data_IF_942075511784
#
_entry.id   IF_942075511784
#
_cell.length_a   1.000
_cell.length_b   1.000
_cell.length_c   1.000
_cell.angle_alpha   90.00
_cell.angle_beta   90.00
_cell.angle_gamma   90.00
#
_symmetry.space_group_name_H-M   'P 1'
#
loop_
_entity.id
_entity.type
_entity.pdbx_description
1 polymer ?
#
# COMPACT_ATOMS: atom_id res chain seq x y z
N UNK A 1 44.35 -47.75 -27.05
CA UNK A 1 44.03 -46.66 -26.44
C UNK A 1 42.99 -47.61 -25.27
N UNK A 2 43.75 -47.26 -23.97
CA UNK A 2 43.80 -47.81 -22.65
C UNK A 2 42.47 -47.06 -22.56
N UNK A 3 41.10 -47.95 -22.04
CA UNK A 3 39.87 -47.45 -21.29
C UNK A 3 40.09 -47.23 -19.94
N UNK A 4 40.47 -45.68 -19.52
CA UNK A 4 40.75 -45.86 -17.99
C UNK A 4 39.33 -46.17 -17.14
N UNK A 5 39.05 -47.64 -16.84
CA UNK A 5 37.74 -47.90 -15.80
C UNK A 5 37.92 -47.38 -14.89
N UNK A 6 37.45 -46.23 -14.32
CA UNK A 6 38.39 -46.18 -12.68
C UNK A 6 36.59 -46.94 -12.00
N UNK A 7 37.45 -47.64 -11.52
CA UNK A 7 36.20 -48.68 -10.21
C UNK A 7 35.77 -48.14 -9.08
N UNK A 8 34.78 -47.07 -9.16
CA UNK A 8 34.14 -46.72 -7.83
C UNK A 8 33.98 -47.41 -6.53
N UNK A 9 34.57 -47.59 -5.64
CA UNK A 9 33.96 -48.66 -4.60
C UNK A 9 32.71 -47.69 -3.48
N UNK A 10 31.88 -48.49 -3.12
CA UNK A 10 30.94 -48.28 -2.60
C UNK A 10 30.91 -46.79 -1.74
N UNK A 11 32.37 -46.93 -0.91
CA UNK A 11 32.60 -45.99 0.16
C UNK A 11 32.46 -44.48 -0.77
N UNK A 12 33.09 -44.41 -1.53
CA UNK A 12 33.35 -43.37 -2.87
C UNK A 12 31.82 -42.94 -3.06
N UNK A 13 30.98 -44.15 -3.55
CA UNK A 13 29.67 -43.64 -4.17
C UNK A 13 28.56 -43.34 -3.31
N UNK A 14 28.96 -43.30 -1.69
CA UNK A 14 28.15 -42.93 -0.63
C UNK A 14 28.62 -41.52 -0.20
N UNK A 15 30.12 -41.64 -0.51
CA UNK A 15 30.70 -40.24 0.14
C UNK A 15 29.91 -39.10 -1.14
N UNK A 16 29.97 -39.28 -1.83
CA UNK A 16 30.07 -38.39 -3.38
C UNK A 16 28.60 -38.22 -2.91
N UNK A 17 27.66 -39.02 -2.69
CA UNK A 17 26.25 -38.93 -2.78
C UNK A 17 25.45 -37.96 -1.81
N UNK A 18 26.46 -38.42 -0.50
CA UNK A 18 25.96 -37.21 0.90
C UNK A 18 26.55 -35.88 0.34
N UNK A 19 27.51 -35.53 -0.20
CA UNK A 19 28.41 -34.25 -0.62
C UNK A 19 27.87 -33.74 -1.52
N UNK A 20 27.25 -34.36 -2.85
CA UNK A 20 25.74 -33.76 -3.73
C UNK A 20 24.67 -33.09 -3.34
N UNK A 21 24.08 -33.99 -2.25
CA UNK A 21 22.61 -34.28 -1.42
C UNK A 21 23.05 -32.60 -0.57
N UNK A 22 24.26 -32.68 0.23
CA UNK A 22 24.07 -31.63 0.85
C UNK A 22 24.76 -29.94 0.52
N UNK A 23 25.32 -30.45 -1.35
CA UNK A 23 25.19 -28.77 -1.82
C UNK A 23 23.94 -28.66 -2.19
N UNK A 24 23.53 -30.09 -2.87
CA UNK A 24 21.62 -29.56 -3.29
C UNK A 24 20.99 -28.56 -2.51
N UNK A 25 20.73 -29.35 -1.19
CA UNK A 25 20.29 -28.69 0.01
C UNK A 25 20.81 -27.16 0.37
N UNK A 26 22.40 -26.92 0.33
CA UNK A 26 22.15 -25.43 0.88
C UNK A 26 21.89 -24.90 -0.39
N UNK A 27 21.86 -24.52 -1.71
CA UNK A 27 21.48 -24.05 -2.81
C UNK A 27 19.77 -24.00 -3.21
N UNK A 28 19.73 -24.93 -2.68
CA UNK A 28 17.82 -24.79 -2.20
C UNK A 28 17.25 -24.40 -1.36
N UNK A 29 18.21 -23.86 -0.25
CA UNK A 29 18.34 -22.73 0.91
C UNK A 29 18.58 -21.33 0.48
N UNK A 30 19.46 -21.32 -0.30
CA UNK A 30 20.20 -19.51 -0.83
C UNK A 30 18.68 -19.32 -1.69
N UNK A 31 18.40 -19.91 -2.80
CA UNK A 31 17.25 -19.98 -3.89
C UNK A 31 16.01 -19.53 -3.34
N UNK A 32 16.10 -20.50 -1.90
CA UNK A 32 14.53 -19.75 -1.05
C UNK A 32 14.95 -18.47 -0.36
N UNK A 33 16.06 -18.08 0.13
CA UNK A 33 16.12 -16.70 1.02
C UNK A 33 16.04 -16.10 -0.18
N UNK A 34 16.91 -15.63 -1.65
CA UNK A 34 16.84 -14.57 -2.60
C UNK A 34 15.33 -14.58 -3.25
N UNK A 35 14.82 -15.40 -3.41
CA UNK A 35 13.45 -15.79 -4.23
C UNK A 35 12.42 -14.92 -3.70
N UNK A 36 12.41 -14.29 -2.40
CA UNK A 36 11.00 -13.86 -1.67
C UNK A 36 11.80 -12.56 -1.09
N UNK A 37 11.92 -11.25 -1.86
CA UNK A 37 12.12 -10.18 -1.36
C UNK A 37 10.73 -9.18 -0.80
N UNK A 38 9.99 -9.87 -0.60
CA UNK A 38 8.62 -9.15 -0.22
C UNK A 38 7.92 -10.36 0.77
N UNK A 39 8.54 -11.27 1.14
CA UNK A 39 8.29 -12.31 2.27
C UNK A 39 7.60 -11.50 3.49
N UNK A 40 6.49 -11.81 3.99
CA UNK A 40 6.12 -11.11 5.11
C UNK A 40 6.73 -11.80 6.32
N UNK A 41 7.20 -10.81 7.46
CA UNK A 41 7.55 -11.57 8.61
C UNK A 41 6.20 -11.60 9.55
N UNK A 42 6.09 -12.32 10.54
CA UNK A 42 4.91 -12.19 11.45
C UNK A 42 4.87 -10.46 12.12
N UNK A 43 5.80 -9.72 12.42
CA UNK A 43 6.04 -8.45 12.72
C UNK A 43 5.64 -7.62 11.59
N UNK A 44 6.04 -7.67 10.46
CA UNK A 44 5.06 -7.07 9.01
C UNK A 44 4.10 -7.32 8.92
N UNK A 45 3.17 -8.33 9.01
CA UNK A 45 1.65 -8.45 9.19
C UNK A 45 1.50 -7.35 10.25
N UNK A 46 1.62 -8.23 11.75
CA UNK A 46 1.18 -7.13 12.69
C UNK A 46 1.32 -5.55 11.98
N UNK A 47 2.20 -4.82 11.92
CA UNK A 47 2.54 -3.80 11.21
C UNK A 47 1.46 -3.57 10.44
N UNK A 48 0.99 -4.24 9.07
CA UNK A 48 0.35 -4.05 8.11
C UNK A 48 -1.18 -4.07 8.90
N UNK A 49 -1.59 -4.79 9.58
CA UNK A 49 -2.95 -4.98 10.31
C UNK A 49 -3.25 -4.02 11.57
N UNK A 50 -2.79 -3.75 12.06
CA UNK A 50 -2.57 -2.77 13.60
C UNK A 50 -2.00 -1.20 13.41
N UNK A 51 -1.97 -0.90 12.23
CA UNK A 51 -1.72 0.45 11.81
C UNK A 51 -2.67 1.57 12.50
N UNK A 52 -3.01 2.17 13.58
CA UNK A 52 -3.91 3.43 13.64
C UNK A 52 -3.91 3.93 11.85
N UNK A 53 -5.09 5.23 12.30
CA UNK A 53 -4.87 6.28 10.81
C UNK A 53 -3.96 6.96 11.04
N UNK A 54 -3.21 7.37 10.10
CA UNK A 54 -2.40 8.57 9.89
C UNK A 54 -2.76 9.62 10.34
N UNK A 55 -2.37 10.50 11.11
CA UNK A 55 -3.15 12.06 11.70
C UNK A 55 -2.53 13.08 11.42
N UNK A 56 -1.25 13.02 10.27
CA UNK A 56 -0.62 14.03 9.86
C UNK A 56 -0.87 13.78 8.33
N UNK A 57 -0.57 15.49 7.82
CA UNK A 57 -0.41 15.22 6.10
C UNK A 57 1.34 15.26 6.10
N UNK A 58 1.50 14.92 5.00
CA UNK A 58 2.91 14.50 4.57
C UNK A 58 3.04 15.83 3.54
N UNK A 59 2.72 17.22 3.32
CA UNK A 59 2.70 18.42 2.44
C UNK A 59 1.98 18.04 0.72
N UNK A 60 1.61 17.09 0.44
CA UNK A 60 0.96 16.73 -0.24
C UNK A 60 -0.81 15.96 -0.02
N UNK A 61 -0.97 15.06 0.92
CA UNK A 61 -1.83 13.71 1.16
C UNK A 61 -2.60 14.00 2.72
N UNK A 62 -3.38 14.50 3.19
CA UNK A 62 -4.09 13.88 4.31
C UNK A 62 -4.25 13.16 4.68
N UNK A 63 -3.47 11.99 5.82
CA UNK A 63 -4.02 10.99 6.52
C UNK A 63 -5.78 10.87 6.94
N UNK A 64 -5.86 9.68 6.87
CA UNK A 64 -7.55 9.51 7.13
C UNK A 64 -8.01 9.91 8.30
N UNK A 65 -6.82 9.86 9.74
CA UNK A 65 -7.05 9.60 10.95
C UNK A 65 -7.66 11.32 11.66
N UNK A 66 -6.62 12.31 10.63
CA UNK A 66 -7.29 14.19 10.83
C UNK A 66 -8.35 14.03 10.37
N UNK A 67 -8.80 13.15 8.91
CA UNK A 67 -10.12 13.13 8.96
C UNK A 67 -11.17 13.01 9.91
N UNK A 68 -10.77 11.63 10.20
CA UNK A 68 -11.38 11.37 11.46
C UNK A 68 -11.78 12.24 12.62
N UNK A 69 -11.57 13.36 12.86
CA UNK A 69 -11.27 14.07 13.81
C UNK A 69 -12.51 14.94 13.80
N UNK A 70 -13.48 15.16 12.48
CA UNK A 70 -14.37 15.61 12.34
C UNK A 70 -15.91 14.53 11.69
N UNK A 71 -14.86 13.49 10.82
CA UNK A 71 -15.86 12.47 9.97
C UNK A 71 -15.77 11.18 10.51
N UNK A 72 -15.50 10.94 12.20
CA UNK A 72 -15.36 9.86 12.93
C UNK A 72 -16.21 9.63 13.72
N UNK A 73 -16.55 8.97 14.94
CA UNK A 73 -17.18 8.31 15.74
C UNK A 73 -17.50 9.82 16.65
N UNK A 74 -18.97 10.43 16.83
CA UNK A 74 -18.80 11.55 17.52
C UNK A 74 -19.37 10.72 18.98
N UNK A 75 -18.92 11.15 19.85
CA UNK A 75 -19.16 10.46 21.47
C UNK A 75 -20.69 11.60 22.22
N UNK A 76 -20.74 12.25 21.79
CA UNK A 76 -22.04 13.00 22.00
C UNK A 76 -22.92 13.14 21.43
N UNK A 77 -22.73 12.99 19.73
CA UNK A 77 -24.00 12.60 19.67
C UNK A 77 -24.79 13.40 18.53
N UNK A 78 -23.58 14.72 18.42
CA UNK A 78 -24.25 15.97 17.82
C UNK A 78 -23.83 15.96 15.99
N UNK A 79 -23.23 15.24 15.63
CA UNK A 79 -22.90 14.79 14.29
C UNK A 79 -22.44 13.11 13.84
N UNK A 80 -23.28 13.27 12.32
CA UNK A 80 -22.55 11.88 11.64
C UNK A 80 -23.66 10.87 12.72
N UNK A 81 -24.70 11.52 12.56
CA UNK A 81 -25.79 10.37 13.41
C UNK A 81 -27.04 10.99 12.39
N UNK A 82 -27.87 9.68 12.14
CA UNK A 82 -29.24 10.09 11.48
C UNK A 82 -30.48 10.02 12.63
N UNK A 83 -31.72 10.80 12.34
CA UNK A 83 -32.52 10.82 12.87
C UNK A 83 -33.21 10.13 13.88
N UNK A 84 -32.87 8.51 13.70
CA UNK A 84 -33.01 7.28 13.75
C UNK A 84 -31.78 6.81 15.11
N UNK A 85 -31.16 7.50 15.02
CA UNK A 85 -29.85 7.78 16.03
C UNK A 85 -28.79 6.33 15.92
N UNK A 86 -28.83 6.06 14.11
CA UNK A 86 -27.77 5.51 13.55
C UNK A 86 -26.57 6.14 13.31
N UNK A 87 -25.13 5.79 13.10
CA UNK A 87 -23.96 6.15 13.12
C UNK A 87 -23.88 6.08 11.80
N UNK A 88 -23.12 7.15 11.30
CA UNK A 88 -23.23 7.13 9.53
C UNK A 88 -21.87 8.06 9.36
N UNK A 89 -20.98 8.09 10.03
CA UNK A 89 -19.59 8.81 9.86
C UNK A 89 -18.67 7.79 8.93
N UNK A 90 -18.27 8.99 7.78
CA UNK A 90 -17.73 8.22 6.84
C UNK A 90 -16.52 7.64 7.03
N UNK A 91 -15.66 7.74 8.30
CA UNK A 91 -14.39 7.24 8.45
C UNK A 91 -14.33 5.64 8.93
N UNK A 92 -15.51 5.41 9.67
CA UNK A 92 -15.66 4.09 9.88
C UNK A 92 -16.26 3.64 8.86
N UNK A 93 -17.48 4.07 8.29
CA UNK A 93 -17.84 2.83 7.02
C UNK A 93 -16.79 2.90 5.78
N UNK A 94 -16.00 4.05 5.81
CA UNK A 94 -15.09 3.23 4.63
C UNK A 94 -14.06 2.65 5.23
N UNK A 95 -13.30 2.42 6.63
CA UNK A 95 -12.33 1.44 7.37
C UNK A 95 -12.23 0.63 7.17
N UNK A 96 -13.70 -0.03 7.18
CA UNK A 96 -13.90 -1.66 6.76
C UNK A 96 -13.90 -2.29 5.39
N UNK A 97 -13.75 -1.29 4.49
CA UNK A 97 -13.73 -1.30 2.85
C UNK A 97 -12.85 -1.92 2.46
N UNK A 98 -12.33 -2.48 1.27
CA UNK A 98 -11.46 -3.24 0.62
C UNK A 98 -10.54 -2.08 -0.20
N UNK A 99 -11.25 -0.55 0.23
CA UNK A 99 -10.17 0.75 -0.69
C UNK A 99 -9.25 0.57 0.80
N UNK A 100 -9.88 1.10 2.13
CA UNK A 100 -9.51 1.51 3.24
C UNK A 100 -8.29 0.52 3.68
N UNK A 101 -8.15 -1.20 2.96
CA UNK A 101 -7.44 -2.05 3.36
C UNK A 101 -6.51 -2.21 2.32
N UNK A 102 -6.60 -1.74 0.95
CA UNK A 102 -6.29 -2.26 -0.36
C UNK A 102 -4.44 -2.50 -0.15
N UNK A 103 -3.96 -1.41 0.82
CA UNK A 103 -2.45 -1.28 0.67
C UNK A 103 -2.12 -2.77 1.65
N UNK A 104 -3.26 -3.07 2.65
CA UNK A 104 -2.32 -3.79 3.66
C UNK A 104 -2.82 -5.50 3.41
N UNK A 105 -3.81 -5.57 2.05
CA UNK A 105 -4.27 -7.31 1.65
C UNK A 105 -3.02 -7.90 1.33
N UNK A 106 -2.74 -8.79 2.06
CA UNK A 106 -1.87 -9.93 1.88
C UNK A 106 -1.96 -10.36 0.78
N UNK A 107 -2.88 -11.02 0.29
CA UNK A 107 -3.19 -11.25 -1.03
C UNK A 107 -2.67 -10.67 -2.33
N UNK A 108 -3.06 -9.26 -2.58
CA UNK A 108 -1.94 -8.47 -3.30
C UNK A 108 -0.78 -8.66 -3.31
N UNK A 109 -0.42 -8.60 -2.27
CA UNK A 109 1.17 -8.52 -1.72
C UNK A 109 1.87 -9.60 -2.14
N UNK A 110 1.20 -10.76 -1.68
CA UNK A 110 1.80 -12.28 -2.54
C UNK A 110 1.86 -12.28 -4.09
N UNK A 111 0.83 -11.44 -4.72
CA UNK A 111 1.28 -11.96 -5.94
C UNK A 111 1.87 -10.55 -6.47
N UNK A 112 1.92 -9.47 -6.21
CA UNK A 112 3.08 -8.44 -6.38
C UNK A 112 4.31 -9.29 -6.33
N UNK A 113 4.59 -9.61 -5.04
CA UNK A 113 6.20 -10.66 -4.85
C UNK A 113 6.19 -11.80 -5.79
N UNK A 114 5.70 -12.53 -6.31
CA UNK A 114 5.33 -13.07 -7.26
C UNK A 114 5.58 -12.76 -8.67
N UNK A 115 4.55 -11.62 -9.00
CA UNK A 115 5.18 -11.10 -10.30
C UNK A 115 6.34 -10.40 -10.44
N UNK A 116 7.08 -9.53 -9.98
CA UNK A 116 8.42 -9.16 -9.50
C UNK A 116 9.60 -9.90 -9.45
N UNK A 117 9.12 -11.21 -9.00
CA UNK A 117 10.26 -12.28 -9.24
C UNK A 117 10.41 -13.31 -10.54
N UNK A 118 9.30 -13.33 -11.09
CA UNK A 118 8.78 -14.15 -12.49
C UNK A 118 9.17 -13.36 -13.90
N UNK A 119 9.15 -11.64 -13.14
CA UNK A 119 9.54 -10.87 -14.81
C UNK A 119 10.44 -9.54 -13.92
N UNK A 120 11.46 -9.94 -13.63
CA UNK A 120 12.46 -9.15 -13.00
C UNK A 120 12.80 -8.34 -13.59
N UNK A 121 13.28 -7.96 -14.81
CA UNK A 121 13.27 -6.94 -15.59
C UNK A 121 12.29 -5.61 -16.03
N UNK A 122 11.46 -6.56 -15.21
CA UNK A 122 9.90 -5.04 -15.59
C UNK A 122 9.46 -4.76 -13.38
N UNK A 123 10.31 -5.57 -12.56
CA UNK A 123 9.71 -5.00 -11.66
C UNK A 123 9.17 -4.29 -11.04
N UNK A 124 10.08 -3.06 -11.30
CA UNK A 124 9.62 -1.52 -10.70
C UNK A 124 8.03 -0.88 -11.48
N UNK A 125 8.54 -1.28 -12.54
CA UNK A 125 6.98 -0.57 -13.96
C UNK A 125 5.68 -1.78 -12.85
N UNK A 126 6.29 -2.88 -12.49
CA UNK A 126 4.91 -3.34 -11.63
C UNK A 126 4.67 -2.68 -10.68
N UNK A 127 5.65 -2.85 -9.65
CA UNK A 127 5.49 -2.34 -8.20
C UNK A 127 4.73 -1.07 -8.67
N UNK A 128 5.19 -0.22 -9.42
CA UNK A 128 4.32 1.28 -9.46
C UNK A 128 2.80 1.18 -10.38
N UNK A 129 2.63 0.02 -11.16
CA UNK A 129 1.67 -0.06 -11.57
C UNK A 129 0.46 -0.72 -11.14
N UNK A 130 1.09 -1.87 -9.83
CA UNK A 130 0.30 -1.97 -8.71
C UNK A 130 -0.08 -1.42 -7.27
N UNK A 131 0.58 -0.40 -7.17
CA UNK A 131 0.87 0.85 -5.88
C UNK A 131 0.01 1.90 -6.48
N UNK A 132 -0.15 2.23 -7.37
CA UNK A 132 -0.99 3.33 -8.08
C UNK A 132 -2.58 2.90 -7.74
N UNK A 133 -3.51 1.74 -7.49
CA UNK A 133 -4.75 1.56 -7.18
C UNK A 133 -4.64 1.11 -5.27
N UNK A 134 -3.17 0.36 -5.09
CA UNK A 134 -3.41 -0.09 -3.65
C UNK A 134 -2.79 0.38 -2.83
N UNK A 135 -1.56 1.17 -3.06
CA UNK A 135 -1.05 2.54 -1.95
C UNK A 135 -0.99 3.27 -2.68
N UNK A 136 -2.11 4.71 -3.24
CA UNK A 136 -2.01 5.64 -4.22
C UNK A 136 -1.18 6.81 -3.41
N UNK A 137 -1.40 6.61 -2.29
CA UNK A 137 -0.81 7.88 -1.19
C UNK A 137 0.46 7.69 -1.44
N UNK A 138 1.28 6.67 -1.28
CA UNK A 138 2.66 5.91 -0.95
C UNK A 138 3.66 6.30 -2.35
N UNK A 139 2.58 5.79 -3.47
CA UNK A 139 3.32 6.18 -5.23
C UNK A 139 3.45 7.51 -5.62
N UNK A 140 1.81 8.10 -5.32
CA UNK A 140 1.83 9.69 -5.71
C UNK A 140 3.02 10.35 -4.77
N UNK A 141 2.63 10.48 -3.37
CA UNK A 141 3.67 11.21 -2.57
C UNK A 141 5.17 11.43 -3.26
N UNK A 142 5.45 10.15 -3.82
CA UNK A 142 7.07 10.41 -4.32
C UNK A 142 6.87 10.42 -6.14
N UNK A 143 5.53 10.36 -6.77
CA UNK A 143 5.80 10.82 -8.08
C UNK A 143 5.70 12.55 -7.43
N UNK A 144 5.32 13.10 -6.82
CA UNK A 144 5.10 14.76 -6.95
C UNK A 144 6.26 15.24 -5.90
N UNK A 145 6.70 14.29 -4.99
CA UNK A 145 7.75 14.55 -5.17
C UNK A 145 9.09 14.63 -5.61
N UNK A 146 9.17 14.08 -7.30
CA UNK A 146 9.97 14.24 -8.08
C UNK A 146 10.57 12.72 -8.04
N UNK A 147 10.19 11.84 -7.38
CA UNK A 147 10.41 10.40 -7.61
C UNK A 147 9.69 10.12 -8.20
N UNK A 148 9.48 9.19 -9.42
CA UNK A 148 9.26 8.34 -10.24
C UNK A 148 8.90 6.89 -9.91
N UNK A 149 9.78 6.16 -9.01
CA UNK A 149 9.19 4.84 -8.47
C UNK A 149 8.98 5.05 -6.84
N UNK A 150 8.20 4.01 -6.40
CA UNK A 150 7.96 3.49 -5.24
C UNK A 150 8.64 2.52 -4.47
N UNK A 151 9.08 2.19 -3.61
CA UNK A 151 9.90 1.78 -2.56
C UNK A 151 9.48 0.72 -2.29
N UNK A 152 8.83 -0.50 -2.62
CA UNK A 152 7.73 -1.73 -1.91
C UNK A 152 8.12 -1.90 -0.31
N UNK A 153 9.36 -1.79 -0.40
CA UNK A 153 10.17 -2.68 1.10
C UNK A 153 9.43 -1.66 2.14
N UNK A 154 9.38 -0.51 1.76
CA UNK A 154 9.10 0.95 2.58
C UNK A 154 7.57 0.72 3.24
N UNK A 155 6.76 -0.28 2.22
CA UNK A 155 5.18 -0.26 2.68
C UNK A 155 4.77 -0.31 3.92
N UNK A 156 5.81 -1.47 4.77
CA UNK A 156 5.31 -1.99 6.56
C UNK A 156 5.35 -0.65 7.28
N UNK A 157 6.28 -0.11 7.06
CA UNK A 157 6.93 1.21 7.72
C UNK A 157 5.72 2.63 7.08
N UNK A 158 5.53 2.41 6.44
CA UNK A 158 4.84 3.99 5.48
C UNK A 158 3.35 3.71 5.93
N UNK A 159 2.87 4.25 7.15
CA UNK A 159 1.73 4.44 7.43
C UNK A 159 0.58 5.48 6.96
N UNK A 160 1.63 6.69 5.64
CA UNK A 160 0.43 7.08 4.75
C UNK A 160 -0.13 6.19 3.89
N UNK A 161 1.22 5.19 3.03
CA UNK A 161 0.87 4.60 2.24
C UNK A 161 -0.26 3.39 2.27
N UNK A 162 -0.15 2.94 3.66
CA UNK A 162 -0.45 1.69 4.42
C UNK A 162 -2.28 2.36 4.75
N UNK A 163 -2.69 3.60 4.41
CA UNK A 163 -3.73 4.20 4.58
C UNK A 163 -4.63 3.49 3.48
N UNK A 164 -4.08 3.19 2.28
CA UNK A 164 -4.92 2.85 1.03
C UNK A 164 -5.29 3.26 0.84
N UNK A 165 -6.73 3.12 -0.37
CA UNK A 165 -7.50 4.28 -1.16
C UNK A 165 -7.98 5.11 0.29
N UNK A 166 -7.36 6.27 0.63
CA UNK A 166 -7.76 7.15 2.21
C UNK A 166 -8.69 8.14 1.46
N UNK A 167 -9.30 8.43 2.27
CA UNK A 167 -10.20 10.11 1.98
C UNK A 167 -9.77 11.38 0.83
N UNK A 168 -8.08 11.56 1.05
CA UNK A 168 -7.31 12.02 0.20
C UNK A 168 -7.30 11.74 -1.69
N UNK A 169 -6.95 10.30 -1.43
CA UNK A 169 -7.09 9.40 -2.82
C UNK A 169 -8.26 9.85 -3.64
N UNK A 170 -9.63 10.00 -2.95
CA UNK A 170 -11.05 10.43 -3.65
C UNK A 170 -11.10 12.33 -3.86
N UNK A 171 -10.94 12.71 -2.37
CA UNK A 171 -11.11 14.28 -2.20
C UNK A 171 -10.44 15.28 -2.61
N UNK A 172 -9.05 14.50 -2.99
CA UNK A 172 -7.83 15.60 -3.74
C UNK A 172 -7.60 15.59 -4.81
N UNK A 173 -8.54 14.36 -5.63
CA UNK A 173 -8.42 13.95 -7.01
C UNK A 173 -9.05 15.35 -7.80
N UNK A 174 -7.77 15.29 -9.05
CA UNK A 174 -8.30 16.49 -10.18
C UNK A 174 -9.55 15.78 -11.00
N UNK A 175 -10.08 16.79 -11.72
CA UNK A 175 -11.23 16.88 -12.80
C UNK A 175 -10.37 16.48 -14.07
N UNK A 176 -8.92 16.62 -14.55
CA UNK A 176 -8.34 16.87 -15.46
C UNK A 176 -7.84 15.15 -16.04
N UNK A 177 -8.14 14.85 -16.81
CA UNK A 177 -7.21 12.86 -17.10
C UNK A 177 -9.03 12.13 -16.85
N UNK A 178 -10.17 12.80 -16.25
CA UNK A 178 -10.94 11.93 -15.79
C UNK A 178 -12.10 11.58 -17.33
N UNK A 179 -11.91 10.06 -16.82
CA UNK A 179 -13.15 9.44 -18.37
C UNK A 179 -12.35 9.50 -19.48
N UNK A 180 -10.76 10.07 -19.45
CA UNK A 180 -9.92 10.04 -20.26
C UNK A 180 -8.52 8.96 -20.02
N UNK A 181 -8.26 9.04 -18.85
CA UNK A 181 -7.12 8.43 -18.58
C UNK A 181 -7.89 7.30 -17.57
N UNK A 182 -7.28 5.97 -17.68
CA UNK A 182 -7.38 5.02 -16.88
C UNK A 182 -6.41 4.25 -16.30
N UNK A 183 -6.46 2.99 -15.63
CA UNK A 183 -5.88 2.44 -14.80
C UNK A 183 -4.39 2.78 -13.84
N UNK A 184 -4.75 4.09 -13.30
CA UNK A 184 -4.61 4.18 -11.95
C UNK A 184 -3.78 5.42 -12.32
N UNK A 185 -3.39 5.88 -13.70
CA UNK A 185 -3.42 7.45 -13.56
C UNK A 185 -4.08 7.98 -13.29
N UNK A 186 -3.72 8.74 -12.25
CA UNK A 186 -4.56 9.55 -11.02
C UNK A 186 -3.52 10.57 -11.17
N UNK A 187 -3.81 12.26 -10.67
CA UNK A 187 -4.11 13.56 -10.93
C UNK A 187 -4.66 14.34 -9.56
N UNK A 188 -3.62 14.71 -8.53
CA UNK A 188 -4.09 15.20 -7.31
C UNK A 188 -4.11 16.68 -7.26
N UNK A 189 -4.82 17.31 -6.14
CA UNK A 189 -4.20 18.61 -5.78
C UNK A 189 -3.67 18.70 -4.31
N UNK A 190 -2.52 19.86 -4.30
CA UNK A 190 -2.55 19.73 -2.86
C UNK A 190 -2.53 20.76 -2.30
N UNK A 191 -3.90 21.59 -2.65
CA UNK A 191 -4.26 22.76 -2.04
C UNK A 191 -5.94 22.83 -2.09
N UNK A 192 -6.28 21.56 -2.41
CA UNK A 192 -7.78 21.14 -2.75
C UNK A 192 -8.21 20.12 -2.19
N UNK A 193 -9.40 19.80 -1.50
CA UNK A 193 -10.38 18.76 -0.83
C UNK A 193 -11.49 19.13 -1.37
N UNK A 194 -12.23 18.07 -2.54
CA UNK A 194 -13.30 18.17 -2.64
C UNK A 194 -14.46 17.97 -2.00
N UNK A 195 -15.35 19.02 -1.78
CA UNK A 195 -17.00 18.53 -1.20
C UNK A 195 -18.07 18.57 -1.95
N UNK A 196 -19.34 17.70 -1.16
CA UNK A 196 -20.27 18.13 -1.95
C UNK A 196 -21.13 19.13 -1.98
N UNK A 197 -20.53 20.66 -1.57
CA UNK A 197 -21.12 21.98 -1.75
C UNK A 197 -19.92 22.88 -2.01
N UNK A 198 -20.46 23.70 -2.36
CA UNK A 198 -19.66 25.02 -3.16
C UNK A 198 -19.90 26.06 -1.74
N UNK A 199 -19.01 27.06 -1.65
CA UNK A 199 -18.15 27.69 -0.49
C UNK A 199 -19.50 28.14 -0.77
N UNK A 200 -20.25 28.67 -1.84
CA UNK A 200 -21.24 30.12 -1.20
C UNK A 200 -22.40 29.26 -0.95
N UNK A 201 -23.03 27.90 -0.87
CA UNK A 201 -24.18 27.07 -0.15
C UNK A 201 -23.33 26.93 1.05
N UNK A 202 -22.45 27.04 1.76
CA UNK A 202 -22.04 26.85 3.18
C UNK A 202 -22.06 27.68 3.91
N UNK A 203 -23.53 27.86 4.96
CA UNK A 203 -24.05 29.28 5.37
C UNK A 203 -23.18 29.27 6.99
N UNK A 204 -22.00 28.00 7.02
CA UNK A 204 -22.07 28.08 7.99
C UNK A 204 -20.08 28.29 8.05
N UNK A 205 -19.37 29.47 8.05
CA UNK A 205 -18.02 30.10 7.78
C UNK A 205 -17.44 29.12 8.71
N UNK A 206 -17.47 28.60 9.63
CA UNK A 206 -16.88 27.56 10.92
C UNK A 206 -16.38 26.68 9.89
N UNK A 207 -17.60 25.54 9.35
CA UNK A 207 -16.92 24.57 8.39
C UNK A 207 -15.78 25.11 7.35
N UNK A 208 -16.28 26.15 6.65
CA UNK A 208 -15.45 26.82 5.64
C UNK A 208 -13.82 26.72 5.83
N UNK A 209 -13.95 27.43 7.31
CA UNK A 209 -12.35 27.67 7.62
C UNK A 209 -11.96 26.48 8.36
N UNK A 210 -12.28 25.53 9.16
CA UNK A 210 -11.96 24.32 9.29
C UNK A 210 -11.10 23.48 8.41
N UNK A 211 -11.89 23.05 7.30
CA UNK A 211 -12.10 22.81 5.90
C UNK A 211 -10.47 23.58 5.22
N UNK A 212 -10.69 24.98 5.58
CA UNK A 212 -8.96 25.46 4.71
C UNK A 212 -7.75 25.24 5.70
N UNK A 213 -7.72 24.83 7.05
CA UNK A 213 -7.08 24.53 7.91
C UNK A 213 -6.33 23.42 7.60
N UNK A 214 -6.76 22.42 6.52
CA UNK A 214 -6.30 20.94 6.75
C UNK A 214 -6.01 21.31 5.18
N UNK A 215 -5.65 22.21 4.29
CA UNK A 215 -5.51 22.39 2.70
C UNK A 215 -4.76 23.42 2.65
N UNK A 216 -4.35 24.44 3.87
CA UNK A 216 -3.48 25.58 3.48
C UNK A 216 -1.84 25.25 3.72
#
# INVERSE_FOLDING_TARGET
>A
MKRLITHWTPKKIGVSLIVATAFLLTVAWQVNDEARPYHHTDGEIVKLLNGNLPIYDNGIFVGSGRCAGCHGIDPVGFANITSEGELVNPTENWRGTMMANSAKDPFWRAKLSHETAVNPGHAQELINKCTSCHAPIGLYTNIMSGNPNYDISQLPADSMARDGVNCSACHQQRMDGLGTEFSGSLHFHTDTIWGPYVSEEMDFPIFYQAMQSFVG
#
